data_IF_243999255637
#
_entry.id   IF_243999255637
#
_cell.length_a   1.000
_cell.length_b   1.000
_cell.length_c   1.000
_cell.angle_alpha   90.00
_cell.angle_beta   90.00
_cell.angle_gamma   90.00
#
_symmetry.space_group_name_H-M   'P 1'
#
loop_
_entity.id
_entity.type
_entity.pdbx_description
1 polymer ?
#
# COMPACT_ATOMS: atom_id res chain seq x y z
N UNK A 1 -50.58 -15.23 71.34
CA UNK A 1 -50.64 -16.45 70.35
C UNK A 1 -49.15 -16.86 70.06
N UNK A 2 -48.72 -17.68 70.62
CA UNK A 2 -47.10 -18.56 70.19
C UNK A 2 -47.47 -18.96 68.59
N UNK A 3 -46.83 -18.48 67.46
CA UNK A 3 -47.04 -19.10 66.28
C UNK A 3 -46.29 -20.75 66.28
N UNK A 4 -47.02 -21.89 65.73
CA UNK A 4 -46.60 -23.13 65.22
C UNK A 4 -45.24 -22.97 65.16
N UNK A 5 -44.39 -23.83 65.65
CA UNK A 5 -42.76 -23.71 65.46
C UNK A 5 -42.86 -24.71 63.81
N UNK A 6 -43.79 -25.35 63.46
CA UNK A 6 -43.98 -26.18 62.30
C UNK A 6 -44.69 -25.26 61.11
N UNK A 7 -45.58 -24.65 61.23
CA UNK A 7 -45.89 -23.36 60.20
C UNK A 7 -44.92 -22.66 59.97
N UNK A 8 -43.81 -22.15 60.81
CA UNK A 8 -42.80 -20.91 60.65
C UNK A 8 -42.00 -21.34 59.80
N UNK A 9 -41.72 -22.96 59.82
CA UNK A 9 -40.36 -24.00 59.47
C UNK A 9 -41.00 -24.27 58.04
N UNK A 10 -42.24 -24.45 57.62
CA UNK A 10 -43.13 -24.45 56.20
C UNK A 10 -42.86 -23.36 55.08
N UNK A 11 -43.18 -22.02 56.04
CA UNK A 11 -43.32 -20.54 55.22
C UNK A 11 -42.03 -20.17 54.79
N UNK A 12 -41.00 -20.27 55.88
CA UNK A 12 -39.48 -20.18 55.65
C UNK A 12 -38.98 -21.52 54.25
N UNK A 13 -39.52 -22.51 54.26
CA UNK A 13 -39.00 -23.30 53.07
C UNK A 13 -40.07 -23.03 51.86
N UNK A 14 -40.79 -22.49 52.00
CA UNK A 14 -41.31 -22.04 50.78
C UNK A 14 -40.73 -20.93 49.95
N UNK A 15 -40.57 -19.54 51.15
CA UNK A 15 -39.77 -18.61 50.83
C UNK A 15 -38.22 -19.36 50.09
N UNK A 16 -37.57 -20.14 50.40
CA UNK A 16 -36.12 -20.26 50.24
C UNK A 16 -36.30 -21.08 48.91
N UNK A 17 -37.31 -21.94 48.67
CA UNK A 17 -37.95 -22.63 46.90
C UNK A 17 -37.74 -21.04 46.27
N UNK A 18 -38.87 -20.62 46.43
CA UNK A 18 -39.21 -19.18 45.64
C UNK A 18 -37.87 -18.39 45.07
N UNK A 19 -37.24 -18.20 46.55
CA UNK A 19 -35.82 -16.99 45.67
C UNK A 19 -34.84 -18.09 44.99
N UNK A 20 -34.82 -19.58 44.80
CA UNK A 20 -34.02 -20.32 44.64
C UNK A 20 -34.73 -20.40 43.03
N UNK A 21 -35.70 -20.62 42.24
CA UNK A 21 -36.85 -20.76 41.41
C UNK A 21 -36.19 -19.10 40.38
N UNK A 22 -36.39 -18.00 41.58
CA UNK A 22 -36.12 -16.48 40.59
C UNK A 22 -34.69 -16.66 40.48
N UNK A 23 -33.55 -17.45 41.22
CA UNK A 23 -32.54 -17.52 40.94
C UNK A 23 -32.05 -17.97 39.37
N UNK A 24 -32.51 -19.56 39.52
CA UNK A 24 -32.29 -20.23 38.54
C UNK A 24 -33.14 -19.63 36.70
N UNK A 25 -33.87 -18.70 37.11
CA UNK A 25 -34.76 -18.33 36.24
C UNK A 25 -33.63 -17.10 35.76
N UNK A 26 -33.33 -16.31 36.39
CA UNK A 26 -32.36 -15.05 36.29
C UNK A 26 -30.92 -16.16 35.13
N UNK A 27 -30.50 -17.30 35.57
CA UNK A 27 -29.28 -17.94 35.34
C UNK A 27 -29.29 -18.52 33.92
N UNK A 28 -30.90 -18.79 33.92
CA UNK A 28 -31.26 -19.47 32.11
C UNK A 28 -31.48 -18.21 31.33
N UNK A 29 -32.21 -17.14 31.48
CA UNK A 29 -32.07 -15.84 30.65
C UNK A 29 -30.65 -15.37 30.00
N UNK A 30 -29.82 -15.45 31.57
CA UNK A 30 -28.45 -14.68 30.93
C UNK A 30 -27.50 -15.73 30.62
N UNK A 31 -27.77 -17.47 30.39
CA UNK A 31 -27.34 -17.98 29.50
C UNK A 31 -27.63 -18.27 28.36
N UNK A 32 -29.57 -18.00 28.44
CA UNK A 32 -29.94 -17.51 26.60
C UNK A 32 -29.41 -16.44 26.24
N UNK A 33 -29.24 -15.48 26.66
CA UNK A 33 -28.84 -13.75 25.76
C UNK A 33 -27.05 -14.26 25.62
N UNK A 34 -26.30 -14.82 26.16
CA UNK A 34 -24.95 -15.44 25.85
C UNK A 34 -24.91 -16.63 24.39
N UNK A 35 -25.52 -17.36 24.69
CA UNK A 35 -25.97 -17.98 23.58
C UNK A 35 -26.53 -17.29 22.27
N UNK A 36 -26.99 -16.41 22.56
CA UNK A 36 -27.17 -15.79 21.56
C UNK A 36 -26.52 -14.58 20.50
N UNK A 37 -25.72 -14.25 21.82
CA UNK A 37 -24.21 -12.81 21.51
C UNK A 37 -22.98 -14.24 20.58
N UNK A 38 -23.33 -15.67 21.09
CA UNK A 38 -22.13 -16.23 20.45
C UNK A 38 -22.41 -16.54 19.04
N UNK A 39 -23.62 -16.76 19.18
CA UNK A 39 -24.45 -17.25 17.87
C UNK A 39 -24.19 -16.48 16.93
N UNK A 40 -24.23 -15.10 16.93
CA UNK A 40 -24.39 -13.47 16.15
C UNK A 40 -22.71 -13.74 16.08
N UNK A 41 -21.73 -13.65 17.39
CA UNK A 41 -20.57 -13.64 16.64
C UNK A 41 -20.04 -14.51 15.72
N UNK A 42 -20.42 -15.91 15.93
CA UNK A 42 -19.88 -16.89 14.91
C UNK A 42 -20.18 -16.71 13.58
N UNK A 43 -21.33 -16.14 13.47
CA UNK A 43 -22.12 -15.86 11.89
C UNK A 43 -21.46 -14.33 11.70
N UNK A 44 -21.01 -13.34 12.10
CA UNK A 44 -19.95 -12.27 11.59
C UNK A 44 -18.60 -12.70 11.31
N UNK A 45 -18.30 -13.92 12.20
CA UNK A 45 -16.95 -14.75 11.67
C UNK A 45 -16.70 -15.09 10.72
N UNK A 46 -18.20 -16.20 10.11
CA UNK A 46 -17.79 -16.60 8.83
C UNK A 46 -17.48 -15.49 8.09
N UNK A 47 -18.62 -14.25 7.98
CA UNK A 47 -18.62 -13.51 7.16
C UNK A 47 -17.04 -13.08 6.77
N UNK A 48 -16.78 -12.27 8.05
CA UNK A 48 -15.18 -11.75 7.81
C UNK A 48 -13.96 -13.08 7.62
N UNK A 49 -14.16 -14.10 7.43
CA UNK A 49 -13.63 -15.45 7.04
C UNK A 49 -13.49 -15.40 5.62
N UNK A 50 -14.80 -15.17 4.85
CA UNK A 50 -15.07 -15.23 3.81
C UNK A 50 -14.80 -14.13 3.00
N UNK A 51 -14.66 -13.03 3.48
CA UNK A 51 -13.99 -11.85 2.83
C UNK A 51 -12.73 -11.56 2.99
N UNK A 52 -12.20 -11.92 3.94
CA UNK A 52 -10.85 -12.47 3.98
C UNK A 52 -9.91 -13.30 2.96
N UNK A 53 -10.57 -13.95 2.76
CA UNK A 53 -10.33 -15.33 1.52
C UNK A 53 -10.21 -14.79 0.00
N UNK A 54 -11.74 -13.94 0.31
CA UNK A 54 -11.60 -13.21 -1.05
C UNK A 54 -10.76 -11.90 -1.16
N UNK A 55 -10.43 -11.81 -0.50
CA UNK A 55 -8.86 -10.52 -0.39
C UNK A 55 -7.93 -10.88 -0.37
N UNK A 56 -7.72 -12.21 -0.06
CA UNK A 56 -6.03 -12.86 -0.18
C UNK A 56 -6.19 -13.46 -1.85
N UNK A 57 -7.31 -13.99 -2.79
CA UNK A 57 -6.94 -14.19 -3.66
C UNK A 57 -7.28 -13.04 -4.36
N UNK A 58 -7.84 -11.71 -4.63
CA UNK A 58 -7.59 -10.93 -5.67
C UNK A 58 -5.95 -10.12 -5.40
N UNK A 59 -5.41 -10.23 -3.86
CA UNK A 59 -4.22 -9.83 -3.65
C UNK A 59 -3.16 -11.06 -4.11
N UNK A 60 -3.36 -12.17 -4.31
CA UNK A 60 -2.76 -12.89 -5.62
C UNK A 60 -2.54 -13.33 -6.78
N UNK A 61 -4.01 -12.64 -7.13
CA UNK A 61 -4.48 -12.23 -8.94
C UNK A 61 -3.61 -10.90 -9.04
N UNK A 62 -3.36 -10.03 -8.25
CA UNK A 62 -2.88 -8.95 -8.39
C UNK A 62 -1.17 -8.61 -8.86
N UNK A 63 -0.75 -9.37 -7.49
CA UNK A 63 0.91 -9.57 -7.57
C UNK A 63 1.79 -10.76 -9.04
N UNK A 64 0.47 -11.52 -9.46
CA UNK A 64 0.63 -12.66 -10.54
C UNK A 64 0.86 -11.47 -11.61
N UNK A 65 -0.35 -10.21 -11.69
CA UNK A 65 -0.23 -9.52 -13.05
C UNK A 65 0.87 -8.40 -12.94
N UNK A 66 1.00 -8.13 -11.94
CA UNK A 66 2.45 -7.38 -11.58
C UNK A 66 3.55 -7.91 -12.29
N UNK A 67 3.61 -9.09 -11.84
CA UNK A 67 5.41 -10.24 -12.13
C UNK A 67 4.88 -10.59 -13.52
N UNK A 68 3.89 -10.85 -14.17
CA UNK A 68 3.83 -10.99 -15.67
C UNK A 68 4.07 -9.69 -16.62
N UNK A 69 3.38 -8.31 -16.45
CA UNK A 69 3.84 -7.22 -16.39
C UNK A 69 5.16 -7.10 -16.95
N UNK A 70 5.68 -7.00 -15.31
CA UNK A 70 7.13 -7.13 -15.20
C UNK A 70 7.95 -7.74 -16.30
N UNK A 71 7.84 -8.95 -16.09
CA UNK A 71 8.30 -9.89 -17.13
C UNK A 71 8.16 -9.46 -18.60
N UNK A 72 6.53 -9.12 -18.93
CA UNK A 72 6.77 -8.62 -20.80
C UNK A 72 7.42 -7.55 -20.73
N UNK A 73 7.84 -6.86 -19.89
CA UNK A 73 8.84 -5.44 -19.53
C UNK A 73 10.27 -5.31 -19.91
N UNK A 74 10.66 -6.96 -19.51
CA UNK A 74 12.28 -7.27 -19.30
C UNK A 74 12.75 -7.22 -20.51
N UNK A 75 13.76 -6.32 -20.72
CA UNK A 75 14.44 -6.03 -22.08
C UNK A 75 13.98 -5.00 -22.83
N UNK A 76 12.48 -4.87 -22.35
CA UNK A 76 12.33 -3.47 -23.50
C UNK A 76 12.62 -2.39 -22.90
N UNK A 77 13.43 -1.56 -23.81
CA UNK A 77 13.62 -0.09 -23.54
C UNK A 77 12.36 1.10 -23.00
N UNK A 78 12.34 1.29 -21.41
CA UNK A 78 11.19 1.95 -21.25
C UNK A 78 10.75 2.68 -22.74
N UNK A 79 9.44 3.00 -22.77
CA UNK A 79 8.96 4.15 -23.54
C UNK A 79 9.36 4.93 -22.58
N UNK A 80 10.35 6.01 -22.88
CA UNK A 80 10.75 7.13 -22.37
C UNK A 80 9.62 8.04 -22.74
N UNK A 81 9.65 8.81 -21.61
CA UNK A 81 8.21 10.12 -21.28
C UNK A 81 9.46 11.36 -21.03
N UNK A 82 8.41 12.25 -21.97
CA UNK A 82 9.22 13.65 -22.24
C UNK A 82 8.24 14.47 -21.13
N UNK A 83 8.38 15.00 -20.23
CA UNK A 83 6.83 15.96 -19.78
C UNK A 83 7.56 17.73 -20.72
N UNK A 84 6.94 18.18 -20.41
CA UNK A 84 6.93 19.51 -21.11
C UNK A 84 7.95 20.36 -20.72
N UNK A 85 8.15 20.34 -19.59
CA UNK A 85 9.49 20.90 -18.69
C UNK A 85 11.00 20.31 -19.56
N UNK A 86 10.90 19.46 -19.66
CA UNK A 86 11.84 18.59 -20.24
C UNK A 86 12.42 18.31 -21.49
N UNK A 87 10.86 18.66 -22.69
CA UNK A 87 11.11 18.72 -23.42
C UNK A 87 11.46 20.23 -24.16
N UNK A 88 11.07 21.64 -23.45
CA UNK A 88 12.23 22.75 -23.37
C UNK A 88 13.41 22.62 -22.98
N UNK A 89 14.03 21.79 -22.42
CA UNK A 89 15.11 21.67 -21.80
C UNK A 89 16.31 21.01 -22.46
N UNK A 90 15.39 20.30 -23.53
CA UNK A 90 16.03 19.38 -24.28
C UNK A 90 16.89 20.46 -25.35
N UNK A 91 16.57 21.02 -25.56
CA UNK A 91 17.20 22.10 -27.00
C UNK A 91 18.32 23.47 -26.39
N UNK A 92 17.66 23.83 -25.24
CA UNK A 92 18.44 24.94 -24.48
C UNK A 92 19.65 23.78 -24.18
N UNK A 93 19.73 22.99 -23.75
CA UNK A 93 20.89 21.64 -23.46
C UNK A 93 22.03 20.81 -24.12
N UNK A 94 21.55 21.35 -24.74
CA UNK A 94 22.30 20.50 -26.29
C UNK A 94 21.31 19.34 -27.11
N UNK A 95 21.02 18.59 -26.41
CA UNK A 95 20.24 17.61 -25.95
C UNK A 95 19.22 17.56 -27.21
N UNK A 96 19.14 15.79 -27.88
CA UNK A 96 17.30 15.68 -28.87
C UNK A 96 16.67 14.69 -27.99
N UNK A 97 15.57 14.43 -28.17
CA UNK A 97 14.79 13.37 -28.02
C UNK A 97 15.43 12.05 -28.23
N UNK A 98 16.08 12.09 -29.44
CA UNK A 98 16.87 11.16 -30.49
C UNK A 98 18.09 10.70 -29.07
N UNK A 99 18.85 11.99 -29.02
CA UNK A 99 19.88 11.58 -28.13
C UNK A 99 19.84 10.98 -26.89
N UNK A 100 18.49 11.45 -26.43
CA UNK A 100 18.28 10.45 -24.77
C UNK A 100 17.97 8.69 -24.90
N UNK A 101 17.10 8.69 -26.10
CA UNK A 101 16.99 7.04 -26.36
C UNK A 101 18.47 6.57 -26.72
N UNK A 102 18.75 6.86 -27.43
CA UNK A 102 20.54 6.35 -27.82
C UNK A 102 21.13 6.43 -26.42
N UNK A 103 21.12 7.26 -25.67
CA UNK A 103 21.74 7.45 -24.45
C UNK A 103 21.05 6.18 -23.33
N UNK A 104 19.89 5.49 -23.43
CA UNK A 104 19.24 4.74 -22.75
C UNK A 104 19.55 3.82 -23.19
N UNK A 105 19.60 3.42 -24.67
CA UNK A 105 20.03 2.06 -25.38
C UNK A 105 21.48 1.41 -24.87
N UNK A 106 22.20 2.06 -24.90
CA UNK A 106 23.41 2.46 -24.56
C UNK A 106 23.54 1.33 -22.68
N UNK A 107 22.54 1.36 -22.00
CA UNK A 107 22.57 0.64 -21.00
C UNK A 107 22.81 1.94 -19.91
N UNK A 108 22.20 1.15 -18.47
CA UNK A 108 22.51 2.27 -17.37
C UNK A 108 23.84 2.50 -17.19
N UNK A 109 24.31 3.20 -16.54
CA UNK A 109 25.52 3.63 -16.10
C UNK A 109 25.60 4.12 -15.12
N UNK A 110 24.28 4.64 -13.79
CA UNK A 110 24.49 4.70 -12.44
C UNK A 110 22.91 4.45 -11.99
N UNK A 111 23.00 4.86 -10.65
CA UNK A 111 21.70 4.99 -10.51
C UNK A 111 21.54 6.16 -9.64
N UNK A 112 19.64 6.28 -9.16
CA UNK A 112 19.41 8.06 -8.65
C UNK A 112 17.74 7.81 -8.12
N UNK A 113 17.71 8.79 -7.60
CA UNK A 113 16.08 8.76 -7.02
C UNK A 113 15.06 9.61 -7.12
N UNK A 114 14.45 9.40 -7.71
CA UNK A 114 12.96 10.49 -7.82
C UNK A 114 12.08 10.90 -6.75
N UNK A 115 12.45 11.85 -6.07
CA UNK A 115 11.75 12.56 -4.96
C UNK A 115 11.25 13.46 -4.91
N UNK A 116 9.74 13.64 -5.70
CA UNK A 116 9.22 14.67 -6.17
C UNK A 116 7.96 14.82 -5.69
N UNK A 117 7.78 16.09 -4.49
CA UNK A 117 6.49 16.16 -3.87
C UNK A 117 5.64 16.23 -5.07
N UNK A 118 4.17 16.03 -4.39
CA UNK A 118 3.00 15.92 -5.07
C UNK A 118 2.86 17.53 -5.84
N UNK A 119 2.97 18.56 -5.07
CA UNK A 119 2.68 19.85 -5.98
C UNK A 119 3.82 20.39 -7.20
N UNK A 120 5.09 19.43 -7.17
CA UNK A 120 6.18 19.14 -8.68
C UNK A 120 5.82 18.24 -9.60
N UNK A 121 4.34 17.48 -9.33
CA UNK A 121 4.40 16.08 -10.26
C UNK A 121 2.90 16.51 -11.31
N UNK A 122 2.46 17.56 -11.75
CA UNK A 122 1.26 18.03 -12.60
C UNK A 122 1.78 17.10 -13.76
N UNK A 123 0.40 16.55 -14.30
CA UNK A 123 -0.92 17.21 -14.04
C UNK A 123 -1.78 15.82 -12.62
N UNK A 124 -0.74 14.55 -12.16
CA UNK A 124 -1.67 13.98 -11.63
C UNK A 124 -1.17 13.88 -10.17
N UNK A 125 -0.51 14.77 -9.21
CA UNK A 125 -0.12 15.47 -8.16
C UNK A 125 0.15 14.32 -7.19
N UNK A 126 0.63 13.33 -7.64
CA UNK A 126 1.08 11.59 -6.67
C UNK A 126 2.10 11.94 -6.12
N UNK A 127 2.77 13.03 -6.61
CA UNK A 127 4.48 12.91 -5.93
C UNK A 127 5.21 11.36 -6.45
N UNK A 128 6.60 11.45 -6.45
CA UNK A 128 6.98 10.32 -6.87
C UNK A 128 8.31 9.72 -5.49
N UNK A 129 8.42 8.83 -5.27
CA UNK A 129 9.50 8.42 -4.65
C UNK A 129 9.71 6.87 -5.07
N UNK A 130 10.42 6.97 -6.15
CA UNK A 130 11.01 5.57 -7.09
C UNK A 130 12.26 5.85 -7.02
N UNK A 131 12.93 4.42 -7.53
CA UNK A 131 14.21 4.27 -7.92
C UNK A 131 14.04 4.84 -9.47
N UNK A 132 15.56 5.56 -9.77
CA UNK A 132 15.47 6.30 -11.43
C UNK A 132 16.81 5.56 -11.29
N UNK A 133 17.00 5.48 -12.96
CA UNK A 133 18.00 5.18 -13.68
C UNK A 133 18.94 6.37 -14.33
N UNK A 134 20.50 6.03 -14.46
CA UNK A 134 21.24 7.39 -14.91
C UNK A 134 22.19 6.66 -15.95
N UNK A 135 22.01 7.52 -17.20
CA UNK A 135 22.22 6.83 -18.20
C UNK A 135 23.17 8.37 -18.67
N UNK A 136 24.42 7.59 -19.65
CA UNK A 136 25.53 8.57 -20.06
C UNK A 136 26.36 8.38 -19.22
N UNK A 137 26.98 9.94 -18.74
CA UNK A 137 28.67 9.72 -18.16
C UNK A 137 28.15 11.24 -17.54
N UNK A 138 29.34 11.39 -16.41
CA UNK A 138 29.49 12.62 -15.48
C UNK A 138 29.57 13.81 -16.67
N UNK A 139 28.68 15.16 -16.22
CA UNK A 139 28.21 15.88 -17.25
C UNK A 139 27.31 15.91 -18.20
N UNK A 140 26.98 14.81 -18.99
CA UNK A 140 26.39 14.66 -19.96
C UNK A 140 25.96 12.98 -19.51
N UNK A 141 24.04 13.43 -19.24
CA UNK A 141 23.76 12.40 -18.18
C UNK A 141 22.25 12.88 -18.21
N UNK A 142 21.48 11.58 -18.24
CA UNK A 142 19.72 11.23 -18.38
C UNK A 142 19.43 10.70 -16.92
N UNK A 143 19.08 10.94 -16.43
CA UNK A 143 18.06 10.36 -15.35
C UNK A 143 16.84 9.79 -15.63
N UNK A 144 15.87 8.66 -15.43
CA UNK A 144 14.95 8.08 -16.16
C UNK A 144 14.60 7.45 -14.67
N UNK A 145 12.93 7.90 -14.71
CA UNK A 145 12.48 7.16 -13.42
C UNK A 145 12.15 5.80 -13.69
N UNK A 146 12.22 4.61 -13.07
CA UNK A 146 12.28 2.92 -13.18
C UNK A 146 10.71 2.79 -13.42
N UNK A 147 9.73 3.55 -12.55
CA UNK A 147 8.49 3.08 -12.69
C UNK A 147 7.78 3.20 -13.75
N UNK A 148 7.92 4.69 -14.06
CA UNK A 148 7.07 5.93 -15.20
C UNK A 148 7.89 5.83 -16.30
N UNK A 149 9.01 5.83 -16.59
CA UNK A 149 9.64 5.39 -17.57
C UNK A 149 9.75 7.62 -18.30
N UNK A 150 9.64 8.04 -17.06
CA UNK A 150 9.67 9.77 -17.22
C UNK A 150 11.11 10.12 -16.98
N UNK A 151 11.42 10.62 -18.03
CA UNK A 151 13.12 11.51 -17.98
C UNK A 151 12.64 12.74 -17.01
N UNK A 152 13.71 12.40 -15.58
CA UNK A 152 13.20 13.56 -14.68
C UNK A 152 14.05 14.00 -14.88
N UNK A 153 15.63 14.10 -15.32
CA UNK A 153 16.20 15.31 -15.66
C UNK A 153 17.51 15.40 -16.76
N UNK A 154 17.90 15.90 -17.78
CA UNK A 154 18.87 16.19 -18.08
C UNK A 154 19.89 16.94 -18.11
N UNK A 155 21.79 16.62 -18.17
CA UNK A 155 22.48 17.71 -17.97
C UNK A 155 22.65 18.76 -18.68
N UNK A 156 23.49 19.79 -18.75
CA UNK A 156 23.27 20.54 -19.41
C UNK A 156 24.68 20.44 -20.13
N UNK A 157 24.63 19.99 -21.50
CA UNK A 157 25.67 19.70 -22.32
C UNK A 157 26.37 20.93 -22.66
N UNK A 158 25.79 21.99 -22.93
CA UNK A 158 26.55 23.28 -23.15
C UNK A 158 27.21 23.78 -21.94
N UNK A 159 27.12 23.57 -20.84
CA UNK A 159 27.54 23.95 -19.74
C UNK A 159 28.98 23.29 -19.64
N UNK A 160 30.26 23.05 -19.77
CA UNK A 160 31.37 22.58 -19.49
C UNK A 160 31.79 22.68 -17.58
N UNK A 161 30.92 23.84 -16.95
CA UNK A 161 31.68 23.35 -15.29
C UNK A 161 29.89 22.64 -14.95
N UNK A 162 29.04 21.90 -15.73
CA UNK A 162 28.07 21.38 -15.44
C UNK A 162 28.32 20.34 -13.96
N UNK A 163 27.41 20.18 -13.05
CA UNK A 163 27.98 19.68 -11.75
C UNK A 163 27.01 18.61 -11.30
N UNK A 164 27.17 16.95 -11.60
CA UNK A 164 26.35 16.32 -11.54
C UNK A 164 25.15 16.58 -9.95
N UNK A 165 24.08 15.54 -10.31
CA UNK A 165 22.82 15.88 -9.44
C UNK A 165 24.02 14.69 -8.19
N UNK A 166 23.95 15.57 -6.81
CA UNK A 166 24.85 15.18 -5.81
C UNK A 166 24.28 13.10 -5.37
N UNK A 167 23.01 13.13 -5.65
CA UNK A 167 22.60 11.72 -5.65
C UNK A 167 22.59 10.72 -6.68
N UNK A 168 23.00 11.13 -7.67
CA UNK A 168 23.82 10.14 -8.93
C UNK A 168 24.74 9.79 -8.15
N UNK A 169 24.66 7.94 -8.10
CA UNK A 169 25.42 6.93 -7.87
C UNK A 169 26.09 6.36 -8.72
N UNK A 170 26.94 6.69 -9.38
CA UNK A 170 27.80 6.15 -10.99
C UNK A 170 27.98 4.71 -10.25
N UNK A 171 27.60 3.89 -11.53
CA UNK A 171 28.41 2.31 -11.22
C UNK A 171 29.87 1.83 -11.93
N UNK A 172 30.60 1.18 -10.96
CA UNK A 172 31.57 1.07 -11.14
C UNK A 172 32.02 0.35 -12.57
#
# INVERSE_FOLDING_TARGET
MLNDPSETMFVLGDVYKEQALEYYGYLRSELLKSKELISNAEKSLIIAIESRKKAEQDKKTADQKLKDEQEKNKGKTPDIKFDDKIRDQLGTRGWTEKDVRDAVSKGAKGSAEDKRSPKKTPPDFLGRNDPASVYGESGKYVVVNDRTGEVVQVSDKNDPEWVDDSRIIWGK
#
